data_IF_526731237225
#
_entry.id   IF_526731237225
#
_cell.length_a   1.000
_cell.length_b   1.000
_cell.length_c   1.000
_cell.angle_alpha   90.00
_cell.angle_beta   90.00
_cell.angle_gamma   90.00
#
_symmetry.space_group_name_H-M   'P 1'
#
loop_
_entity.id
_entity.type
_entity.pdbx_description
1 polymer ?
#
# COMPACT_ATOMS: atom_id res chain seq x y z
N UNK A 1 9.65 -14.68 13.58
CA UNK A 1 8.12 -15.26 13.79
C UNK A 1 7.23 -15.92 12.16
N UNK A 2 6.50 -17.36 12.16
CA UNK A 2 6.13 -18.00 11.10
C UNK A 2 4.62 -17.27 11.06
N UNK A 3 3.79 -16.61 9.79
CA UNK A 3 2.85 -16.02 9.58
C UNK A 3 1.99 -16.39 8.38
N UNK A 4 0.97 -17.02 8.27
CA UNK A 4 0.60 -17.53 7.68
C UNK A 4 0.40 -16.28 5.73
N UNK A 5 0.12 -17.00 4.79
CA UNK A 5 0.10 -16.34 3.49
C UNK A 5 -1.09 -15.36 3.74
N UNK A 6 -2.44 -16.13 4.42
CA UNK A 6 -3.27 -14.65 4.83
C UNK A 6 -3.16 -13.41 5.65
N UNK A 7 -2.55 -13.84 6.63
CA UNK A 7 -1.99 -12.66 7.56
C UNK A 7 -1.29 -11.74 6.75
N UNK A 8 0.03 -12.28 5.97
CA UNK A 8 0.95 -11.83 5.70
C UNK A 8 0.48 -10.51 4.69
N UNK A 9 -0.80 -11.07 3.44
CA UNK A 9 -1.70 -10.16 2.49
C UNK A 9 -2.54 -9.08 3.09
N UNK A 10 -2.99 -9.56 4.54
CA UNK A 10 -3.80 -8.71 5.29
C UNK A 10 -2.81 -7.47 5.95
N UNK A 11 -1.91 -7.66 6.80
CA UNK A 11 -1.10 -7.23 7.23
C UNK A 11 -0.31 -5.52 6.39
N UNK A 12 0.15 -6.13 4.98
CA UNK A 12 0.53 -5.78 3.51
C UNK A 12 -0.50 -4.46 3.68
N UNK A 13 -2.07 -5.15 3.13
CA UNK A 13 -3.15 -4.76 2.79
C UNK A 13 -3.31 -3.25 3.78
N UNK A 14 -3.42 -3.29 5.03
CA UNK A 14 -2.96 -2.48 6.50
C UNK A 14 -2.19 -1.41 6.09
N UNK A 15 -0.63 -1.97 6.05
CA UNK A 15 0.20 -0.99 5.85
C UNK A 15 0.07 -0.23 4.51
N UNK A 16 -0.32 0.05 3.88
CA UNK A 16 -0.25 0.45 2.91
C UNK A 16 -2.10 1.35 2.87
N UNK A 17 -3.20 0.51 3.42
CA UNK A 17 -4.31 1.74 4.15
C UNK A 17 -3.52 2.61 4.90
N UNK A 18 -2.60 2.50 6.05
CA UNK A 18 -1.85 3.39 6.99
C UNK A 18 -0.86 4.62 5.86
N UNK A 19 -0.33 3.82 5.31
CA UNK A 19 0.80 4.81 4.80
C UNK A 19 -0.42 5.82 3.97
N UNK A 20 -1.03 5.28 3.28
CA UNK A 20 -2.35 6.70 2.73
C UNK A 20 -3.40 7.20 3.75
N UNK A 21 -2.92 7.18 4.92
CA UNK A 21 -4.08 8.01 5.47
C UNK A 21 -4.34 9.51 5.77
N UNK A 22 -2.92 10.35 5.17
CA UNK A 22 -3.43 11.73 4.61
C UNK A 22 -4.57 11.74 3.70
N UNK A 23 -4.22 10.44 2.63
CA UNK A 23 -5.18 10.80 1.46
C UNK A 23 -7.50 11.00 1.91
N UNK A 24 -7.19 9.72 2.87
CA UNK A 24 -7.95 10.50 3.77
C UNK A 24 -8.68 11.06 4.41
N UNK A 25 -7.70 11.72 4.90
CA UNK A 25 -8.08 12.73 5.54
C UNK A 25 -8.40 14.17 5.04
N UNK A 26 -7.56 14.38 3.30
CA UNK A 26 -7.85 15.17 2.58
C UNK A 26 -9.00 14.53 1.94
N UNK A 27 -10.20 13.70 1.53
CA UNK A 27 -11.04 13.22 1.42
C UNK A 27 -12.29 13.49 2.41
N UNK A 28 -11.65 13.64 3.64
CA UNK A 28 -12.99 13.78 4.64
C UNK A 28 -12.79 15.48 4.74
N UNK A 29 -12.07 16.43 4.38
CA UNK A 29 -12.04 17.89 4.43
C UNK A 29 -12.75 18.87 2.97
N UNK A 30 -12.94 17.62 2.16
CA UNK A 30 -13.07 18.03 0.86
C UNK A 30 -14.54 17.37 0.53
N UNK A 31 -15.68 16.56 1.15
CA UNK A 31 -16.89 16.42 0.90
C UNK A 31 -17.74 17.25 2.35
N UNK A 32 -19.08 17.60 1.06
CA UNK A 32 -19.91 18.77 1.49
C UNK A 32 -20.83 17.92 2.07
N UNK A 33 -21.14 16.61 2.19
CA UNK A 33 -22.26 16.39 3.25
C UNK A 33 -21.70 14.56 4.02
N UNK A 34 -22.00 14.59 5.25
CA UNK A 34 -21.95 13.02 4.89
C UNK A 34 -20.52 12.58 5.39
N UNK A 35 -19.65 13.84 5.61
CA UNK A 35 -18.32 13.34 5.42
C UNK A 35 -17.44 12.08 6.27
N UNK A 36 -18.18 11.77 7.35
CA UNK A 36 -17.51 10.58 7.95
C UNK A 36 -18.09 9.18 7.59
N UNK A 37 -19.22 9.14 7.43
CA UNK A 37 -19.90 7.64 6.44
C UNK A 37 -19.40 7.53 4.88
N UNK A 38 -19.18 8.56 4.12
CA UNK A 38 -18.62 8.34 2.64
C UNK A 38 -16.97 7.79 2.81
N UNK A 39 -16.32 8.37 3.71
CA UNK A 39 -14.87 8.38 4.29
C UNK A 39 -14.57 7.46 4.44
N UNK A 40 -15.32 6.89 5.10
CA UNK A 40 -15.16 5.26 6.14
C UNK A 40 -15.63 3.85 5.05
N UNK A 41 -16.66 4.45 4.34
CA UNK A 41 -16.95 3.69 3.32
C UNK A 41 -15.59 3.65 2.07
N UNK A 42 -15.06 4.85 1.46
CA UNK A 42 -14.07 4.85 0.40
C UNK A 42 -12.41 4.25 1.40
N UNK A 43 -12.41 4.18 2.43
CA UNK A 43 -11.29 3.86 3.37
C UNK A 43 -11.48 2.25 3.47
N UNK A 44 -12.61 1.35 3.01
CA UNK A 44 -12.97 0.03 3.49
C UNK A 44 -13.01 -0.74 2.00
N UNK A 45 -14.04 0.25 0.97
CA UNK A 45 -13.66 0.09 -0.62
C UNK A 45 -12.00 -0.35 -0.76
N UNK A 46 -10.95 1.21 -1.05
CA UNK A 46 -9.61 1.30 -1.10
C UNK A 46 -8.90 0.07 -0.43
N UNK A 47 -8.96 -0.55 1.20
CA UNK A 47 -8.85 -1.63 0.96
C UNK A 47 -9.07 -2.94 0.79
N UNK A 48 -10.37 -3.38 0.56
CA UNK A 48 -10.73 -4.43 -0.43
C UNK A 48 -10.49 -4.32 -2.14
N UNK A 49 -9.83 -3.16 -2.58
CA UNK A 49 -9.31 -3.22 -4.18
C UNK A 49 -7.81 -3.17 -3.84
N UNK A 50 -7.02 -3.00 -2.29
CA UNK A 50 -5.92 -3.14 -2.22
C UNK A 50 -5.96 -4.64 -1.97
N UNK A 51 -6.71 -5.11 -1.03
CA UNK A 51 -6.07 -6.56 -0.51
C UNK A 51 -6.68 -7.63 -2.20
N UNK A 52 -7.77 -7.23 -2.67
CA UNK A 52 -7.76 -8.12 -3.95
C UNK A 52 -6.53 -8.06 -4.70
N UNK A 53 -5.92 -7.13 -5.11
CA UNK A 53 -4.79 -6.61 -6.23
C UNK A 53 -3.37 -7.47 -5.10
N UNK A 54 -3.24 -7.42 -4.05
CA UNK A 54 -2.17 -8.14 -3.24
C UNK A 54 -2.81 -9.71 -2.98
N UNK A 55 -3.39 -10.54 -3.59
CA UNK A 55 -3.65 -11.44 -3.31
C UNK A 55 -3.66 -12.39 -4.71
N UNK A 56 -3.72 -11.42 -5.95
CA UNK A 56 -3.49 -11.70 -6.76
C UNK A 56 -1.59 -11.74 -7.18
N UNK A 57 -0.84 -10.74 -6.69
CA UNK A 57 0.60 -10.47 -7.20
C UNK A 57 0.88 -11.43 -6.11
N UNK A 58 1.26 -11.47 -4.82
CA UNK A 58 1.77 -12.35 -3.56
C UNK A 58 1.58 -13.67 -4.00
N UNK A 59 2.39 -13.90 -4.50
CA UNK A 59 3.28 -15.42 -5.18
C UNK A 59 4.13 -16.29 -4.26
N UNK A 60 4.56 -17.66 -4.18
CA UNK A 60 4.90 -18.34 -2.94
C UNK A 60 6.98 -17.58 -2.84
N UNK A 61 7.28 -17.02 -4.12
CA UNK A 61 8.57 -16.84 -3.88
C UNK A 61 8.77 -15.41 -4.19
N UNK A 62 7.61 -14.61 -4.78
CA UNK A 62 7.80 -13.22 -5.33
C UNK A 62 7.14 -12.01 -4.54
N UNK A 63 6.28 -12.64 -3.48
CA UNK A 63 5.83 -11.97 -2.08
C UNK A 63 5.99 -10.95 -1.48
N UNK A 64 7.42 -11.52 -1.10
CA UNK A 64 8.17 -10.19 -0.24
C UNK A 64 8.88 -9.47 -1.16
N UNK A 65 9.04 -9.39 -2.12
CA UNK A 65 10.06 -8.81 -3.09
C UNK A 65 8.43 -7.60 -3.80
N UNK A 66 7.56 -8.01 -3.73
CA UNK A 66 6.25 -6.99 -4.53
C UNK A 66 6.12 -6.67 -2.73
N UNK A 67 6.23 -7.05 -1.65
CA UNK A 67 5.33 -6.50 -0.54
C UNK A 67 6.26 -4.92 -0.25
N UNK A 68 7.87 -5.42 -0.23
CA UNK A 68 8.83 -4.06 0.22
C UNK A 68 9.03 -3.16 -1.10
N UNK A 69 8.79 -3.72 -2.89
CA UNK A 69 8.89 -2.46 -3.57
C UNK A 69 7.61 -1.83 -3.28
N UNK A 70 6.11 -2.37 -2.84
CA UNK A 70 4.62 -2.22 -2.88
C UNK A 70 4.94 -1.17 -1.71
N UNK A 71 5.62 -1.55 -0.80
CA UNK A 71 5.47 -0.56 0.45
C UNK A 71 6.11 0.44 0.35
N UNK A 72 7.87 0.53 -0.28
CA UNK A 72 8.57 1.78 -0.75
C UNK A 72 7.89 2.59 -1.32
N UNK A 73 7.55 2.04 -2.59
CA UNK A 73 6.89 3.18 -3.51
C UNK A 73 5.38 3.52 -3.02
N UNK A 74 4.25 3.21 -2.13
CA UNK A 74 3.19 3.78 -1.72
C UNK A 74 3.89 4.75 -0.44
N UNK A 75 4.98 4.40 0.43
CA UNK A 75 5.41 5.45 1.66
C UNK A 75 5.68 6.89 0.51
N UNK A 76 6.73 6.69 -0.37
CA UNK A 76 7.46 7.67 -0.97
C UNK A 76 6.58 8.40 -1.82
N UNK A 77 5.55 7.86 -2.51
CA UNK A 77 4.56 8.90 -3.02
C UNK A 77 3.18 9.47 -2.21
N UNK A 78 3.13 8.72 -0.98
CA UNK A 78 2.26 9.09 -0.11
C UNK A 78 3.20 10.70 0.60
N UNK A 79 4.45 10.56 0.87
CA UNK A 79 5.46 11.53 1.24
C UNK A 79 5.09 12.74 0.29
N UNK A 80 5.75 12.34 -1.04
CA UNK A 80 6.20 13.39 -2.02
C UNK A 80 4.44 14.42 -2.33
N UNK A 81 3.25 13.73 -2.39
CA UNK A 81 2.29 14.41 -2.43
C UNK A 81 1.91 15.04 -1.15
N UNK A 82 2.12 14.59 0.05
CA UNK A 82 1.57 15.66 1.14
C UNK A 82 2.92 16.54 1.69
N UNK A 83 4.29 16.12 1.11
CA UNK A 83 4.67 17.70 1.12
C UNK A 83 5.00 18.27 0.32
N UNK A 84 4.90 18.24 -0.71
CA UNK A 84 5.07 19.06 -1.86
C UNK A 84 3.88 19.29 -2.80
N UNK A 85 2.57 18.58 -2.39
CA UNK A 85 1.45 18.76 -3.41
C UNK A 85 1.30 18.24 -4.31
N UNK A 86 2.80 17.41 -5.04
CA UNK A 86 2.74 16.71 -5.94
C UNK A 86 1.79 15.67 -6.57
N UNK A 87 0.71 15.81 -7.74
CA UNK A 87 0.24 14.69 -8.02
C UNK A 87 1.21 13.92 -8.84
N UNK A 88 1.39 12.66 -8.55
CA UNK A 88 2.19 11.70 -9.72
C UNK A 88 1.54 11.23 -10.81
N UNK A 89 1.78 11.77 -11.71
CA UNK A 89 1.35 11.80 -13.16
C UNK A 89 2.64 11.40 -14.25
N UNK A 90 2.05 11.39 -15.74
CA UNK A 90 3.23 10.59 -16.56
C UNK A 90 4.19 12.17 -16.64
N UNK A 91 3.98 13.13 -16.41
CA UNK A 91 4.82 14.32 -16.56
C UNK A 91 6.09 14.55 -15.62
N UNK A 92 5.15 14.40 -14.31
CA UNK A 92 6.24 14.01 -12.96
C UNK A 92 7.16 13.01 -12.70
N UNK A 93 7.05 11.54 -13.91
CA UNK A 93 7.63 10.54 -13.43
C UNK A 93 8.81 11.31 -14.89
N UNK A 94 8.70 11.53 -15.77
CA UNK A 94 9.50 12.39 -16.89
C UNK A 94 10.34 13.30 -15.81
N UNK A 95 9.91 14.46 -15.04
CA UNK A 95 10.84 14.67 -14.32
C UNK A 95 11.76 14.37 -13.44
N UNK A 96 11.51 13.03 -13.22
CA UNK A 96 12.34 12.58 -11.81
C UNK A 96 13.28 11.91 -12.70
N UNK A 97 12.83 10.88 -13.94
CA UNK A 97 13.76 10.47 -14.77
C UNK A 97 14.79 11.23 -15.52
N UNK A 98 14.48 12.80 -15.56
CA UNK A 98 15.57 13.59 -16.02
C UNK A 98 15.88 14.66 -15.16
N UNK A 99 15.84 14.65 -13.53
CA UNK A 99 16.24 15.21 -12.38
C UNK A 99 17.63 14.73 -12.42
N UNK A 100 18.69 16.29 -12.19
CA UNK A 100 19.94 16.25 -11.89
C UNK A 100 19.91 15.59 -10.37
N UNK A 101 21.29 14.89 -10.12
CA UNK A 101 21.94 14.56 -8.56
C UNK A 101 21.40 15.47 -7.59
N UNK A 102 22.06 16.93 -8.36
CA UNK A 102 21.79 18.08 -6.81
C UNK A 102 20.49 18.69 -6.91
N UNK A 103 19.82 18.10 -7.93
CA UNK A 103 17.98 18.81 -7.75
C UNK A 103 17.36 17.98 -7.04
N UNK A 104 17.70 16.25 -6.99
CA UNK A 104 17.43 15.26 -6.14
C UNK A 104 18.01 15.61 -4.53
N UNK A 105 18.94 15.66 -4.18
CA UNK A 105 19.53 16.00 -2.56
C UNK A 105 18.89 17.27 -2.11
N UNK A 106 18.39 18.55 -2.73
CA UNK A 106 17.70 19.58 -2.27
C UNK A 106 16.27 19.01 -2.12
N UNK A 107 15.71 18.17 -2.04
CA UNK A 107 14.78 17.65 -1.65
C UNK A 107 14.50 16.61 -0.64
N UNK A 108 15.98 16.23 0.02
CA UNK A 108 16.47 15.32 1.27
C UNK A 108 16.24 16.02 2.29
N UNK A 109 14.95 16.00 3.18
CA UNK A 109 14.89 16.68 4.42
C UNK A 109 14.85 15.85 5.65
N UNK A 110 14.93 15.98 6.72
CA UNK A 110 14.76 14.97 8.17
C UNK A 110 12.91 14.18 7.97
N UNK A 111 12.40 14.84 8.16
CA UNK A 111 11.20 14.12 7.34
C UNK A 111 11.13 12.87 6.22
N UNK A 112 11.59 12.70 5.57
CA UNK A 112 11.87 12.09 4.07
C UNK A 112 13.30 10.73 4.99
N UNK A 113 14.15 11.42 5.62
CA UNK A 113 15.07 10.36 6.50
C UNK A 113 14.31 9.25 6.94
N UNK A 114 13.42 10.07 8.13
CA UNK A 114 12.85 8.90 9.16
C UNK A 114 11.92 8.46 8.35
N UNK A 115 11.39 8.31 7.01
CA UNK A 115 10.02 7.53 6.77
C UNK A 115 11.09 6.71 6.18
N UNK A 116 12.43 6.68 4.91
CA UNK A 116 12.94 5.56 4.32
C UNK A 116 13.94 4.78 5.63
N UNK A 117 14.17 5.14 6.89
CA UNK A 117 14.13 4.19 7.80
C UNK A 117 13.36 3.83 8.33
N UNK A 118 11.93 4.33 8.27
CA UNK A 118 11.04 3.45 8.89
C UNK A 118 10.49 1.96 8.01
N UNK A 119 10.74 2.51 6.70
CA UNK A 119 10.13 1.59 5.44
C UNK A 119 11.61 0.81 5.49
N UNK A 120 12.89 0.76 6.24
CA UNK A 120 13.79 -0.17 5.61
C UNK A 120 13.72 -1.00 7.03
N UNK A 121 13.54 -0.34 7.94
CA UNK A 121 13.23 -1.49 8.99
C UNK A 121 12.17 -2.35 8.80
N UNK A 122 10.35 -1.48 8.28
CA UNK A 122 9.64 -2.39 7.45
C UNK A 122 10.33 -3.69 6.94
N UNK A 123 11.18 -3.13 5.96
CA UNK A 123 11.52 -4.21 4.84
C UNK A 123 12.49 -5.19 5.56
N UNK A 124 12.87 -4.63 6.29
CA UNK A 124 14.34 -5.86 7.44
C UNK A 124 13.28 -6.84 8.08
N UNK A 125 11.95 -6.55 8.46
CA UNK A 125 10.95 -7.47 8.97
C UNK A 125 10.61 -8.30 8.23
N UNK A 126 10.03 -7.80 6.80
CA UNK A 126 9.43 -8.45 5.90
C UNK A 126 10.27 -9.89 5.53
N UNK A 127 12.09 -9.32 5.55
CA UNK A 127 12.57 -10.40 5.04
C UNK A 127 12.96 -11.43 5.87
N UNK A 128 13.00 -11.48 7.23
CA UNK A 128 13.28 -11.57 8.97
C UNK A 128 11.37 -12.99 8.80
N UNK A 129 10.41 -12.13 7.94
CA UNK A 129 9.22 -13.24 8.50
C UNK A 129 9.39 -14.57 7.05
N UNK A 130 8.91 -15.65 8.16
CA UNK A 130 8.92 -16.89 7.11
C UNK A 130 7.30 -17.00 7.26
N UNK A 131 6.97 -17.16 5.52
CA UNK A 131 5.29 -17.34 5.14
C UNK A 131 5.40 -18.62 4.75
N UNK A 132 4.06 -19.20 5.61
CA UNK A 132 3.86 -20.19 5.12
C UNK A 132 2.74 -20.68 4.69
N UNK A 133 2.92 -21.45 3.43
CA UNK A 133 1.98 -21.80 2.06
C UNK A 133 1.52 -23.18 2.42
N UNK A 134 0.12 -23.14 2.34
CA UNK A 134 -0.63 -24.62 2.29
C UNK A 134 -0.47 -25.03 0.92
N UNK A 135 -0.63 -26.28 0.97
CA UNK A 135 -0.71 -26.87 -0.43
C UNK A 135 -1.40 -26.07 -1.75
N UNK A 136 -0.64 -26.57 -3.01
CA UNK A 136 -1.37 -25.56 -4.01
C UNK A 136 -2.84 -25.79 -4.32
N UNK A 137 -4.01 -26.75 -4.25
CA UNK A 137 -4.92 -26.34 -4.39
C UNK A 137 -5.98 -25.58 -3.01
N UNK A 138 -5.23 -26.08 -1.78
CA UNK A 138 -5.81 -25.54 -1.16
C UNK A 138 -5.66 -23.74 -0.74
N UNK A 139 -4.39 -23.44 -1.09
CA UNK A 139 -4.24 -22.02 -1.37
C UNK A 139 -4.76 -21.29 -2.20
N UNK A 140 -5.20 -21.77 -3.50
CA UNK A 140 -5.73 -21.34 -4.30
C UNK A 140 -7.26 -21.17 -4.20
N UNK A 141 -7.74 -21.55 -2.95
CA UNK A 141 -9.23 -22.10 -3.04
C UNK A 141 -8.79 -20.85 -1.53
N UNK A 142 -7.86 -20.66 -0.94
CA UNK A 142 -7.97 -19.64 0.29
C UNK A 142 -8.11 -18.74 -0.73
N UNK A 143 -6.94 -17.91 -1.77
CA UNK A 143 -6.67 -16.86 -2.80
C UNK A 143 -8.37 -16.41 -3.37
N UNK A 144 -8.87 -17.60 -3.97
CA UNK A 144 -10.36 -16.95 -4.64
C UNK A 144 -11.20 -16.42 -3.66
N UNK A 145 -11.20 -17.57 -2.55
CA UNK A 145 -12.14 -17.09 -1.05
C UNK A 145 -12.03 -16.02 -0.97
N UNK A 146 -10.88 -15.44 -0.56
CA UNK A 146 -10.52 -13.68 -0.06
C UNK A 146 -10.67 -12.93 -1.29
N UNK A 147 -10.73 -12.96 -2.29
CA UNK A 147 -11.25 -11.74 -3.79
C UNK A 147 -12.43 -11.80 -3.22
N UNK A 148 -13.23 -12.91 -3.60
CA UNK A 148 -14.83 -12.79 -3.58
C UNK A 148 -15.10 -12.73 -2.63
N UNK A 149 -14.89 -13.00 -0.81
CA UNK A 149 -15.08 -11.61 0.18
C UNK A 149 -14.99 -10.32 -0.52
N UNK A 150 -13.77 -9.95 -0.50
CA UNK A 150 -13.57 -8.11 -0.75
C UNK A 150 -14.06 -7.97 -1.86
N UNK A 151 -14.63 -8.48 -2.87
CA UNK A 151 -15.36 -8.17 -4.20
C UNK A 151 -16.96 -7.88 -2.97
N UNK A 152 -17.33 -8.71 -2.42
CA UNK A 152 -18.68 -8.49 -2.01
C UNK A 152 -18.50 -7.59 -0.93
N UNK A 153 -17.81 -7.43 -0.47
CA UNK A 153 -17.52 -6.32 0.73
C UNK A 153 -17.69 -4.76 -0.30
N UNK A 154 -16.89 -4.76 -1.23
CA UNK A 154 -16.60 -3.96 -1.99
C UNK A 154 -17.63 -3.31 -2.66
N UNK A 155 -19.15 -4.32 -3.41
CA UNK A 155 -19.60 -4.22 -4.01
C UNK A 155 -20.69 -3.87 -2.89
N UNK A 156 -21.00 -4.48 -1.35
CA UNK A 156 -21.97 -3.67 -0.63
C UNK A 156 -21.70 -1.97 -0.68
N UNK A 157 -20.85 -0.99 -0.85
CA UNK A 157 -20.40 0.03 -0.34
C UNK A 157 -20.73 0.67 -1.21
N UNK A 158 -20.99 0.23 -2.42
CA UNK A 158 -21.34 0.93 -3.69
C UNK A 158 -22.98 0.40 -4.13
#
# INVERSE_FOLDING_TARGET
MKISWFQFVFLNTFLIVLLNFNGFIFVYKNLSSNQLWLTLALIIAYACLVHMILCVIFVRFLSKFFSIILLITAGMSAYFIQSYGVLINSDMLRNVFNTDTKEAFDLVNIPLILLVLGLIIVGFLILKTTIFYPPFKKQLGVRLLNIFLALRIFCAIF
#
